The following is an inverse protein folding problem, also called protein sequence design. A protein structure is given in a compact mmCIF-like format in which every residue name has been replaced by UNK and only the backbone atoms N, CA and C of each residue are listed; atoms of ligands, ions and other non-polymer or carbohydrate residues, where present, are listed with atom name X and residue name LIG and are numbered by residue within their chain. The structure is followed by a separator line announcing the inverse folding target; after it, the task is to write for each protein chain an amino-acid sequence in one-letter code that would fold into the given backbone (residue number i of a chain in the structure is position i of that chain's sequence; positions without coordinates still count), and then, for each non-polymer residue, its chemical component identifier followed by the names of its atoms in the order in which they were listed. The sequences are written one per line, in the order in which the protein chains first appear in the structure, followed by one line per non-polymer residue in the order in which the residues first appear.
data_IF_004722245418
#
_entry.id   IF_004722245418
#
_cell.length_a   1.000
_cell.length_b   1.000
_cell.length_c   1.000
_cell.angle_alpha   90.00
_cell.angle_beta   90.00
_cell.angle_gamma   90.00
#
_symmetry.space_group_name_H-M   'P 1'
#
loop_
_entity.id
_entity.type
_entity.pdbx_description
1 polymer ?
#
# COMPACT_ATOMS: atom_id res chain seq x y z
N UNK A 1 -6.90 -12.79 17.78
CA UNK A 1 -7.24 -12.10 16.61
C UNK A 1 -6.69 -12.94 15.67
N UNK A 2 -7.59 -13.50 14.72
CA UNK A 2 -7.37 -14.12 13.36
C UNK A 2 -6.49 -13.64 12.43
N UNK A 3 -6.14 -13.69 11.82
CA UNK A 3 -5.09 -13.37 10.46
C UNK A 3 -5.94 -12.86 9.57
N UNK A 4 -6.16 -11.95 9.18
CA UNK A 4 -7.21 -11.77 7.91
C UNK A 4 -6.77 -11.44 7.02
N UNK A 5 -6.61 -12.34 5.55
CA UNK A 5 -5.92 -12.09 4.31
C UNK A 5 -7.15 -11.70 2.99
N UNK A 6 -6.77 -10.54 2.78
CA UNK A 6 -7.72 -9.95 2.03
C UNK A 6 -7.32 -9.53 0.40
N UNK A 7 -8.01 -10.34 -0.67
CA UNK A 7 -7.28 -9.99 -2.02
C UNK A 7 -8.16 -9.32 -2.96
N UNK A 8 -7.63 -7.89 -2.99
CA UNK A 8 -8.68 -6.71 -3.89
C UNK A 8 -7.92 -6.81 -5.30
N UNK A 9 -9.09 -7.21 -6.34
CA UNK A 9 -8.22 -6.65 -7.96
C UNK A 9 -9.21 -5.68 -8.32
N UNK A 10 -8.55 -4.57 -9.12
CA UNK A 10 -9.56 -3.89 -9.68
C UNK A 10 -8.47 -3.38 -10.77
N UNK A 11 -9.72 -2.35 -11.74
CA UNK A 11 -8.94 -1.90 -12.87
C UNK A 11 -7.38 -0.80 -12.31
N UNK A 12 -6.85 -0.69 -13.40
CA UNK A 12 -5.83 0.60 -13.49
C UNK A 12 -5.97 1.67 -13.34
N UNK A 13 -6.89 2.23 -12.81
CA UNK A 13 -7.55 3.50 -13.27
C UNK A 13 -7.35 4.63 -11.49
N UNK A 14 -6.84 5.51 -12.20
CA UNK A 14 -7.06 6.24 -10.90
C UNK A 14 -8.18 6.29 -10.62
N UNK A 15 -9.54 6.51 -10.46
CA UNK A 15 -10.31 6.62 -9.71
C UNK A 15 -10.92 5.30 -8.99
N UNK A 16 -9.95 4.42 -9.13
CA UNK A 16 -9.93 3.08 -8.29
C UNK A 16 -8.90 3.28 -6.85
N UNK A 17 -7.82 4.60 -6.97
CA UNK A 17 -7.34 4.93 -6.13
C UNK A 17 -7.83 4.92 -4.94
N UNK A 18 -9.17 5.43 -4.47
CA UNK A 18 -9.86 5.88 -3.33
C UNK A 18 -10.34 3.74 -2.40
N UNK A 19 -10.76 3.38 -3.77
CA UNK A 19 -10.98 1.86 -3.03
C UNK A 19 -9.07 1.32 -2.33
N UNK A 20 -8.65 1.29 -2.97
CA UNK A 20 -7.26 1.04 -2.67
C UNK A 20 -6.91 1.51 -1.05
N UNK A 21 -7.38 2.78 -0.78
CA UNK A 21 -7.13 3.29 0.31
C UNK A 21 -8.19 2.45 1.06
N UNK A 22 -8.84 2.25 0.87
CA UNK A 22 -10.18 1.82 1.80
C UNK A 22 -9.99 0.20 1.74
N UNK A 23 -9.49 -0.29 1.65
CA UNK A 23 -9.10 -1.68 1.88
C UNK A 23 -7.89 -1.33 2.77
N UNK A 24 -7.04 -0.68 2.27
CA UNK A 24 -5.65 -0.36 3.04
C UNK A 24 -6.36 0.05 4.69
N UNK A 25 -7.56 0.97 5.01
CA UNK A 25 -7.70 1.38 6.13
C UNK A 25 -8.72 0.19 6.93
N UNK A 26 -9.33 -0.62 5.95
CA UNK A 26 -10.14 -1.88 6.93
C UNK A 26 -8.41 -2.83 7.27
N UNK A 27 -7.49 -2.83 6.12
CA UNK A 27 -6.42 -3.54 7.19
C UNK A 27 -5.56 -3.03 8.50
N UNK A 28 -5.36 -1.81 8.14
CA UNK A 28 -4.82 -1.28 9.66
C UNK A 28 -5.95 -1.06 10.62
N UNK A 29 -7.42 -1.14 10.39
CA UNK A 29 -8.36 -1.12 11.44
C UNK A 29 -8.52 -2.61 12.02
N UNK A 30 -8.05 -3.67 11.07
CA UNK A 30 -8.32 -4.95 11.91
C UNK A 30 -7.00 -5.15 12.01
N UNK A 31 -5.73 -4.63 12.40
CA UNK A 31 -4.57 -4.93 13.08
C UNK A 31 -4.21 -4.35 14.30
N UNK A 32 -5.56 -3.28 14.59
CA UNK A 32 -5.53 -2.73 15.74
C UNK A 32 -4.55 -1.33 15.49
N UNK A 33 -4.68 -0.65 14.91
CA UNK A 33 -3.49 0.63 14.43
C UNK A 33 -4.60 2.00 14.71
N UNK A 34 -3.66 2.76 15.53
CA UNK A 34 -4.25 3.80 15.69
C UNK A 34 -4.71 4.51 14.60
N UNK A 35 -5.26 5.96 14.88
CA UNK A 35 -6.12 6.57 13.41
C UNK A 35 -4.70 6.97 12.51
N UNK A 36 -3.67 7.33 13.74
CA UNK A 36 -2.31 7.88 12.37
C UNK A 36 -1.86 7.02 11.73
N UNK A 37 -1.29 5.87 12.38
CA UNK A 37 -0.67 4.49 11.99
C UNK A 37 -1.97 4.04 10.54
N UNK A 38 -2.94 4.39 10.67
CA UNK A 38 -4.19 4.25 9.30
C UNK A 38 -3.89 5.41 8.26
N UNK A 39 -3.55 6.10 8.92
CA UNK A 39 -3.58 7.51 7.55
C UNK A 39 -1.71 7.32 6.91
N UNK A 40 -0.96 6.23 7.90
CA UNK A 40 0.33 6.69 7.29
C UNK A 40 0.02 4.83 6.00
N UNK A 41 -0.83 4.21 6.66
CA UNK A 41 -0.92 2.95 5.56
C UNK A 41 -2.13 3.82 4.26
N UNK A 42 -2.49 4.49 4.22
CA UNK A 42 -3.39 5.15 3.18
C UNK A 42 -2.56 6.03 2.05
N UNK A 43 -1.28 6.64 3.14
CA UNK A 43 -0.45 7.72 2.17
C UNK A 43 0.50 6.84 1.82
N UNK A 44 0.86 5.20 2.11
CA UNK A 44 1.52 3.98 1.43
C UNK A 44 1.61 3.99 0.10
N UNK A 45 -0.48 3.93 0.69
CA UNK A 45 -0.84 3.00 -1.04
C UNK A 45 -0.82 4.21 -1.93
N UNK A 46 -0.68 5.25 -1.41
CA UNK A 46 -1.19 6.24 -2.71
C UNK A 46 0.18 6.49 -3.26
N UNK A 47 0.80 6.07 -2.48
CA UNK A 47 2.76 6.36 -3.48
C UNK A 47 3.05 4.94 -4.46
N UNK A 48 2.23 3.51 -3.99
CA UNK A 48 2.65 2.81 -4.08
C UNK A 48 1.94 2.19 -5.19
N UNK A 49 0.40 2.95 -5.28
CA UNK A 49 -0.47 2.10 -6.09
C UNK A 49 -0.32 3.31 -7.24
N UNK A 50 -0.63 4.30 -7.06
CA UNK A 50 -0.71 5.69 -7.91
C UNK A 50 -0.02 5.44 -9.08
N UNK A 51 1.33 5.31 -9.40
CA UNK A 51 2.17 5.26 -10.65
C UNK A 51 1.71 3.78 -11.56
N UNK A 52 0.86 2.86 -10.93
CA UNK A 52 0.61 2.21 -11.48
C UNK A 52 -1.01 2.16 -12.45
N UNK A 53 -1.87 3.32 -11.51
CA UNK A 53 -3.19 3.37 -12.26
C UNK A 53 -2.79 5.01 -13.34
N UNK A 54 -2.43 3.98 -14.43
CA UNK A 54 -1.89 4.92 -15.32
C UNK A 54 -3.32 5.31 -16.68
N UNK A 55 -4.73 4.28 -16.31
CA UNK A 55 -5.96 4.53 -17.29
C UNK A 55 -5.50 4.16 -18.44
N UNK A 56 -4.21 3.29 -19.10
CA UNK A 56 -4.63 2.75 -19.98
C UNK A 56 -4.76 0.78 -20.10
N UNK A 57 -5.54 0.65 -19.38
CA UNK A 57 -5.91 -0.85 -19.35
C UNK A 57 -4.79 -1.65 -18.33
N UNK A 58 -5.46 -3.08 -18.15
CA UNK A 58 -4.42 -3.68 -16.90
C UNK A 58 -4.87 -3.44 -15.58
N UNK A 59 -5.05 -4.82 -14.70
CA UNK A 59 -5.15 -4.09 -13.66
C UNK A 59 -4.27 -4.42 -12.56
N UNK A 60 -4.98 -4.31 -11.03
CA UNK A 60 -4.03 -3.99 -10.13
C UNK A 60 -4.75 -4.94 -9.03
N UNK A 61 -3.77 -5.84 -8.67
CA UNK A 61 -4.29 -6.63 -7.45
C UNK A 61 -3.22 -6.64 -6.58
N UNK A 62 -4.21 -6.64 -5.24
CA UNK A 62 -3.72 -6.09 -4.14
C UNK A 62 -4.20 -7.10 -3.30
N UNK A 63 -3.00 -7.90 -2.28
CA UNK A 63 -3.00 -8.19 -0.87
C UNK A 63 -3.03 -7.84 0.54
N UNK A 64 -4.04 -7.71 0.87
CA UNK A 64 -3.29 -7.36 2.81
C UNK A 64 -3.26 -8.14 3.32
N UNK A 65 -2.57 -8.56 4.43
CA UNK A 65 -2.61 -9.40 5.73
C UNK A 65 -2.22 -8.42 6.93
N UNK A 66 -3.19 -8.62 8.04
CA UNK A 66 -3.49 -8.23 8.69
C UNK A 66 -3.24 -9.22 10.16
N UNK A 67 -2.56 -8.71 10.77
CA UNK A 67 -2.13 -9.65 11.95
C UNK A 67 -2.28 -8.78 13.35
N UNK A 68 -2.55 -7.91 14.41
CA UNK A 68 -2.54 -7.74 15.62
C UNK A 68 -1.06 -7.05 15.76
N UNK A 69 -1.22 -5.83 15.40
CA UNK A 69 -0.02 -5.32 15.18
C UNK A 69 0.99 -5.20 14.03
N UNK A 70 0.21 -5.62 13.23
CA UNK A 70 1.29 -5.67 12.08
C UNK A 70 0.14 -5.90 10.12
N UNK A 71 0.32 -4.99 9.40
CA UNK A 71 -0.18 -4.91 8.30
C UNK A 71 1.03 -5.21 6.95
N UNK A 72 0.71 -6.38 6.12
CA UNK A 72 2.12 -6.55 5.06
C UNK A 72 0.97 -6.29 3.61
N UNK A 73 1.32 -5.45 3.13
CA UNK A 73 0.84 -5.41 1.52
C UNK A 73 1.42 -5.86 0.62
N UNK A 74 1.24 -6.47 -0.44
CA UNK A 74 1.91 -6.75 -1.87
C UNK A 74 0.89 -6.17 -2.85
N UNK A 75 1.34 -6.19 -3.53
CA UNK A 75 0.82 -5.58 -5.13
C UNK A 75 1.58 -5.47 -5.86
N UNK A 76 0.52 -5.67 -7.29
CA UNK A 76 1.29 -5.93 -8.67
C UNK A 76 0.15 -5.15 -9.42
N UNK A 77 0.77 -4.57 -10.84
CA UNK A 77 0.14 -4.11 -11.71
C UNK A 77 0.93 -3.47 -13.14
N UNK A 78 0.23 -3.21 -13.74
CA UNK A 78 1.64 -2.34 -15.35
C UNK A 78 2.13 -1.32 -14.62
N UNK A 79 3.67 -2.10 -15.27
CA UNK A 79 4.53 -1.05 -15.02
C UNK A 79 4.06 0.22 -15.55
N UNK A 80 4.94 1.70 -14.50
CA UNK A 80 4.47 3.01 -15.64
C UNK A 80 5.82 2.83 -16.70
N UNK A 81 5.26 3.38 -17.68
CA UNK A 81 6.52 3.61 -19.00
C UNK A 81 7.59 4.31 -18.67
N UNK A 82 7.45 5.21 -18.07
CA UNK A 82 8.63 5.97 -17.63
C UNK A 82 8.80 6.35 -15.81
N UNK A 83 9.53 6.45 -15.19
CA UNK A 83 9.94 7.46 -14.19
C UNK A 83 9.40 7.98 -13.73
N UNK A 84 8.64 8.08 -12.80
CA UNK A 84 7.61 9.29 -12.21
C UNK A 84 8.80 10.59 -11.85
N UNK A 85 7.78 11.76 -12.47
CA UNK A 85 8.44 13.19 -11.97
C UNK A 85 8.83 12.91 -10.51
N UNK A 86 7.99 12.84 -9.97
CA UNK A 86 8.31 12.95 -8.36
C UNK A 86 8.80 11.56 -7.47
N UNK A 87 9.63 10.88 -8.19
CA UNK A 87 9.64 9.41 -7.90
C UNK A 87 10.74 8.92 -6.25
N UNK A 88 11.23 10.57 -6.62
CA UNK A 88 12.80 10.45 -5.24
C UNK A 88 11.38 10.82 -4.06
N UNK A 89 10.52 11.73 -4.61
CA UNK A 89 9.43 12.44 -3.09
C UNK A 89 9.30 11.36 -2.62
N UNK A 90 8.13 10.40 -3.63
CA UNK A 90 7.46 9.91 -3.51
C UNK A 90 8.00 8.10 -2.57
N UNK A 91 9.22 7.84 -2.37
CA UNK A 91 10.09 6.85 -2.46
C UNK A 91 10.40 7.22 -1.07
N UNK A 92 10.50 8.76 -0.73
CA UNK A 92 10.49 9.33 0.54
C UNK A 92 9.23 9.25 1.61
N UNK A 93 8.09 9.38 0.87
CA UNK A 93 7.11 9.22 1.63
C UNK A 93 6.94 7.69 2.52
N UNK A 94 6.88 7.28 1.35
CA UNK A 94 6.85 5.34 2.09
C UNK A 94 8.03 5.39 2.92
N UNK A 95 9.42 5.54 2.69
CA UNK A 95 9.99 5.12 4.00
C UNK A 95 9.98 5.81 4.86
N UNK A 96 9.25 6.67 5.16
CA UNK A 96 8.89 7.48 6.08
C UNK A 96 7.74 6.68 6.91
N UNK A 97 6.60 6.39 6.32
CA UNK A 97 5.38 5.82 6.92
C UNK A 97 5.71 4.30 6.93
N UNK A 98 5.89 3.37 6.55
CA UNK A 98 6.20 1.89 6.68
C UNK A 98 7.27 1.65 6.76
N UNK A 99 7.70 0.20 7.46
CA UNK A 99 8.74 0.00 8.70
C UNK A 99 9.76 -0.74 6.85
N UNK A 100 9.08 -1.25 6.13
CA UNK A 100 10.38 -2.38 5.17
C UNK A 100 9.29 -1.61 3.85
N UNK A 101 9.83 -1.73 2.79
CA UNK A 101 9.17 -2.15 1.48
C UNK A 101 10.13 -2.20 0.50
N UNK A 102 9.56 -2.42 -0.71
CA UNK A 102 10.36 -2.55 -1.52
C UNK A 102 9.89 -3.16 -2.95
N UNK A 103 10.20 -2.74 -4.09
CA UNK A 103 9.71 -2.33 -5.42
C UNK A 103 10.13 -2.86 -6.45
N UNK A 104 9.40 -3.98 -6.98
CA UNK A 104 10.54 -4.83 -8.69
C UNK A 104 9.54 -4.42 -9.66
N UNK A 105 10.22 -4.14 -11.30
CA UNK A 105 9.77 -4.10 -12.10
C UNK A 105 10.24 -5.32 -12.75
N UNK A 106 9.31 -5.78 -14.07
CA UNK A 106 10.20 -7.01 -14.54
C UNK A 106 8.85 -7.14 -15.68
N UNK A 107 9.22 -6.93 -16.82
CA UNK A 107 8.53 -7.17 -17.97
C UNK A 107 7.51 -6.70 -18.13
N UNK A 108 7.38 -5.19 -17.81
CA UNK A 108 5.82 -4.64 -18.01
C UNK A 108 4.92 -5.07 -16.44
N UNK A 109 5.24 -5.35 -15.92
CA UNK A 109 4.65 -5.38 -14.59
C UNK A 109 5.63 -5.08 -13.06
N UNK A 110 4.82 -4.32 -12.33
CA UNK A 110 5.99 -3.72 -11.13
C UNK A 110 4.99 -4.25 -10.10
N UNK A 111 5.46 -4.85 -9.38
CA UNK A 111 5.41 -6.08 -7.70
C UNK A 111 6.19 -4.89 -6.72
N UNK A 112 5.48 -4.92 -5.66
CA UNK A 112 5.66 -4.05 -4.49
C UNK A 112 5.29 -4.88 -3.04
N UNK A 113 5.91 -4.74 -2.01
CA UNK A 113 5.58 -4.82 -0.85
C UNK A 113 6.09 -3.84 0.25
N UNK A 114 5.10 -4.22 1.08
CA UNK A 114 5.28 -2.90 2.37
C UNK A 114 4.68 -3.52 3.60
N UNK A 115 5.68 -3.43 4.84
CA UNK A 115 5.31 -3.88 5.87
C UNK A 115 5.01 -2.77 6.93
N UNK A 116 4.42 -2.41 7.45
CA UNK A 116 4.31 -1.43 8.83
C UNK A 116 3.55 -2.29 10.13
N UNK A 117 4.47 -2.27 11.35
CA UNK A 117 4.27 -2.57 12.59
C UNK A 117 3.45 -1.10 13.44
N UNK A 118 2.27 -1.53 14.02
CA UNK A 118 1.78 0.01 14.87
C UNK A 118 3.00 -0.12 15.39
N UNK A 119 2.52 1.67 15.42
CA UNK A 119 3.70 2.92 16.61
C UNK A 119 3.72 2.23 17.85
N UNK A 120 4.57 2.34 18.78
CA UNK A 120 4.94 2.48 20.07
C UNK A 120 3.79 2.98 20.84
N UNK A 121 3.03 2.26 21.65
CA UNK A 121 1.78 3.11 22.33
C UNK A 121 2.81 4.04 23.16
N UNK A 122 2.05 5.14 23.32
CA UNK A 122 2.05 6.14 23.64
C UNK A 122 1.97 5.61 25.26
N UNK A 123 2.24 5.14 25.56
CA UNK A 123 2.20 4.87 26.55
C UNK A 123 1.11 5.72 27.10
N UNK A 124 1.22 5.77 27.10
CA UNK A 124 0.46 5.92 27.46
C UNK A 124 -0.17 5.95 27.41
N UNK A 125 -0.05 5.81 26.92
CA UNK A 125 -0.49 5.55 27.50
C UNK A 125 -0.79 5.59 27.82
#
# INVERSE_FOLDING_TARGET
MDNARVVVTMPADPSFLRLARLAAADAGTRAGFTVEDVEDLRLAIDELCGPLMNGRGGTISLTFLAVEGRVDIEGRGPAPEDEPAYADIGDAIITAVVDEHDIDSRDGTQSFRAVKRSSPEHASG
#
